data_IF_689950801583
#
_entry.id   IF_689950801583
#
_cell.length_a   1.000
_cell.length_b   1.000
_cell.length_c   1.000
_cell.angle_alpha   90.00
_cell.angle_beta   90.00
_cell.angle_gamma   90.00
#
_symmetry.space_group_name_H-M   'P 1'
#
loop_
_entity.id
_entity.type
_entity.pdbx_description
1 polymer ?
#
# COMPACT_ATOMS: atom_id res chain seq x y z
N UNK A 1 -15.69 -27.26 -8.79
CA UNK A 1 -15.32 -28.75 -7.95
C UNK A 1 -14.36 -29.35 -7.37
N UNK A 2 -13.07 -29.64 -8.22
CA UNK A 2 -12.21 -30.28 -8.57
C UNK A 2 -11.13 -29.26 -7.86
N UNK A 3 -10.97 -27.94 -8.16
CA UNK A 3 -10.27 -27.19 -7.73
C UNK A 3 -10.00 -26.47 -6.04
N UNK A 4 -11.28 -26.25 -6.06
CA UNK A 4 -11.68 -25.78 -4.43
C UNK A 4 -10.88 -26.44 -3.19
N UNK A 5 -10.81 -28.43 -3.61
CA UNK A 5 -10.32 -29.51 -2.73
C UNK A 5 -8.69 -29.15 -2.99
N UNK A 6 -8.04 -28.59 -3.96
CA UNK A 6 -6.45 -28.50 -3.94
C UNK A 6 -6.21 -27.80 -3.60
N UNK A 7 -6.64 -26.33 -3.93
CA UNK A 7 -6.11 -24.94 -2.93
C UNK A 7 -6.12 -25.55 -1.44
N UNK A 8 -7.66 -25.99 -0.84
CA UNK A 8 -7.32 -26.25 0.55
C UNK A 8 -5.94 -26.89 1.29
N UNK A 9 -6.23 -28.04 0.23
CA UNK A 9 -4.81 -29.17 0.25
C UNK A 9 -3.70 -28.94 0.44
N UNK A 10 -3.48 -28.06 -0.74
CA UNK A 10 -2.06 -26.88 -0.46
C UNK A 10 -2.17 -25.85 0.68
N UNK A 11 -2.89 -25.18 0.77
CA UNK A 11 -2.59 -24.65 2.16
C UNK A 11 -2.37 -25.26 2.89
N UNK A 12 -3.20 -26.19 3.35
CA UNK A 12 -3.37 -27.30 4.78
C UNK A 12 -1.73 -28.31 4.65
N UNK A 13 -0.95 -28.13 3.41
CA UNK A 13 -0.01 -28.96 3.18
C UNK A 13 1.31 -28.15 3.32
N UNK A 14 1.08 -26.74 2.84
CA UNK A 14 2.09 -25.79 3.08
C UNK A 14 2.30 -25.61 5.09
N UNK A 15 0.89 -25.82 5.62
CA UNK A 15 0.77 -25.23 7.00
C UNK A 15 1.06 -26.67 8.16
N UNK A 16 0.84 -27.86 7.49
CA UNK A 16 1.41 -29.15 8.51
C UNK A 16 2.48 -29.32 8.54
N UNK A 17 3.55 -28.42 7.46
CA UNK A 17 5.04 -28.45 7.59
C UNK A 17 5.54 -28.31 8.80
N UNK A 18 4.76 -27.34 9.19
CA UNK A 18 5.37 -26.42 10.81
C UNK A 18 5.30 -27.20 11.97
N UNK A 19 4.76 -28.43 11.52
CA UNK A 19 4.32 -29.51 12.89
C UNK A 19 5.88 -30.42 13.32
N UNK A 20 7.08 -29.76 12.79
CA UNK A 20 8.17 -30.63 13.22
C UNK A 20 8.80 -29.87 14.50
N UNK A 21 9.40 -30.38 15.41
CA UNK A 21 10.25 -29.76 16.36
C UNK A 21 11.44 -29.31 15.85
N UNK A 22 11.25 -27.58 15.85
CA UNK A 22 12.33 -26.94 15.51
C UNK A 22 13.88 -27.35 16.20
N UNK A 23 14.35 -27.41 15.38
CA UNK A 23 16.03 -28.00 16.09
C UNK A 23 16.45 -26.94 14.52
N UNK A 24 17.08 -25.82 14.27
CA UNK A 24 17.74 -24.79 13.55
C UNK A 24 17.26 -24.83 12.23
N UNK A 25 16.80 -24.10 11.65
CA UNK A 25 16.82 -23.56 9.91
C UNK A 25 17.11 -24.13 8.83
N UNK A 26 16.04 -25.54 9.14
CA UNK A 26 15.78 -25.75 7.56
C UNK A 26 14.15 -26.12 7.86
N UNK A 27 13.23 -25.15 6.83
CA UNK A 27 12.13 -25.36 6.85
C UNK A 27 11.70 -26.92 6.46
N UNK A 28 10.66 -27.35 6.93
CA UNK A 28 10.22 -29.02 6.53
C UNK A 28 10.03 -28.53 4.67
N UNK A 29 10.88 -29.11 4.34
CA UNK A 29 10.81 -29.06 2.34
C UNK A 29 9.25 -29.99 2.29
N UNK A 30 8.13 -29.11 2.78
CA UNK A 30 7.09 -29.61 1.27
C UNK A 30 6.49 -29.58 -0.42
N UNK A 31 7.78 -30.88 -0.77
CA UNK A 31 7.44 -30.37 -2.22
C UNK A 31 6.40 -30.98 -2.82
N UNK A 32 5.76 -30.84 -3.48
CA UNK A 32 4.81 -31.42 -4.22
C UNK A 32 5.57 -32.22 -5.69
N UNK A 33 5.06 -33.31 -5.88
CA UNK A 33 5.37 -34.13 -7.48
C UNK A 33 5.21 -32.68 -8.42
N UNK A 34 4.17 -32.22 -8.38
CA UNK A 34 3.97 -31.28 -9.94
C UNK A 34 3.86 -30.02 -8.78
N UNK A 35 3.93 -29.05 -10.15
CA UNK A 35 3.90 -27.60 -9.57
C UNK A 35 2.64 -27.27 -9.69
N UNK A 36 2.37 -26.81 -8.00
CA UNK A 36 1.00 -26.06 -8.24
C UNK A 36 1.07 -24.90 -8.23
N UNK A 37 0.57 -23.83 -9.28
CA UNK A 37 -0.18 -22.29 -9.55
C UNK A 37 -0.95 -22.15 -8.68
N UNK A 38 -1.11 -21.59 -7.67
CA UNK A 38 -1.78 -20.57 -6.87
C UNK A 38 -1.93 -19.06 -7.76
N UNK A 39 -3.56 -18.76 -7.77
CA UNK A 39 -4.05 -17.45 -8.15
C UNK A 39 -4.16 -16.64 -6.73
N UNK A 40 -3.37 -15.49 -6.36
CA UNK A 40 -3.59 -14.30 -6.20
C UNK A 40 -4.44 -13.20 -6.51
N UNK A 41 -5.53 -12.98 -5.91
CA UNK A 41 -6.66 -11.93 -6.37
C UNK A 41 -5.96 -10.46 -5.18
N UNK A 42 -5.29 -9.63 -5.78
CA UNK A 42 -5.15 -8.84 -5.06
C UNK A 42 -5.33 -6.83 -5.18
N UNK A 43 -6.47 -6.68 -4.44
CA UNK A 43 -6.58 -5.06 -4.88
C UNK A 43 -5.68 -3.93 -4.69
N UNK A 44 -4.30 -4.75 -4.20
CA UNK A 44 -3.59 -3.16 -3.63
C UNK A 44 -2.55 -3.51 -4.48
N UNK A 45 -2.33 -4.81 -5.48
CA UNK A 45 -0.68 -4.79 -6.36
C UNK A 45 -0.29 -4.00 -7.27
N UNK A 46 0.50 -3.77 -7.54
CA UNK A 46 0.90 -3.08 -8.63
C UNK A 46 1.64 -3.77 -10.40
N UNK A 47 1.29 -5.16 -9.70
CA UNK A 47 1.96 -6.00 -10.77
C UNK A 47 1.03 -7.11 -11.16
N UNK A 48 0.49 -7.80 -12.43
CA UNK A 48 -0.19 -8.86 -12.85
C UNK A 48 1.02 -9.67 -13.24
N UNK A 49 0.26 -10.91 -13.05
CA UNK A 49 0.81 -12.32 -13.89
C UNK A 49 1.93 -13.00 -12.97
N UNK A 50 2.41 -14.25 -13.48
CA UNK A 50 3.35 -15.39 -12.87
C UNK A 50 4.09 -14.34 -12.14
N UNK A 51 4.73 -14.39 -10.82
CA UNK A 51 5.32 -13.84 -9.97
C UNK A 51 6.94 -13.92 -10.57
N UNK A 52 8.01 -13.52 -10.46
CA UNK A 52 9.08 -13.67 -10.66
C UNK A 52 10.32 -12.95 -10.39
N UNK A 53 11.57 -13.18 -10.10
CA UNK A 53 12.48 -13.19 -9.42
C UNK A 53 12.95 -13.60 -8.10
N UNK A 54 13.73 -13.20 -7.08
CA UNK A 54 13.98 -14.36 -6.18
C UNK A 54 13.31 -14.67 -5.11
N UNK A 55 12.10 -14.20 -5.06
CA UNK A 55 10.59 -14.26 -4.31
C UNK A 55 10.16 -15.43 -4.68
N UNK A 56 10.20 -15.12 -6.00
CA UNK A 56 9.00 -16.46 -6.96
C UNK A 56 10.14 -17.76 -6.77
N UNK A 57 11.36 -17.86 -6.85
CA UNK A 57 12.30 -18.62 -7.15
C UNK A 57 12.60 -19.66 -5.88
N UNK A 58 12.53 -18.68 -4.70
CA UNK A 58 12.29 -19.32 -3.54
C UNK A 58 11.34 -20.35 -2.91
N UNK A 59 10.35 -19.61 -3.64
CA UNK A 59 8.34 -20.06 -3.21
C UNK A 59 8.84 -21.43 -4.02
N UNK A 60 8.91 -21.14 -5.50
CA UNK A 60 9.30 -22.51 -6.02
C UNK A 60 10.29 -23.25 -5.48
N UNK A 61 11.37 -23.06 -4.84
CA UNK A 61 12.21 -24.03 -4.66
C UNK A 61 12.13 -24.89 -3.63
N UNK A 62 11.61 -24.59 -2.72
CA UNK A 62 10.39 -24.52 -1.23
C UNK A 62 9.36 -25.49 -1.69
N UNK A 63 8.69 -25.32 -2.34
CA UNK A 63 7.21 -25.89 -2.29
C UNK A 63 6.76 -25.91 -3.24
N UNK A 64 7.50 -26.32 -4.74
CA UNK A 64 7.01 -26.36 -6.10
C UNK A 64 5.43 -25.68 -5.94
N UNK A 65 5.24 -24.14 -5.81
CA UNK A 65 4.49 -23.20 -6.06
C UNK A 65 4.78 -22.08 -6.78
N UNK A 66 3.93 -21.70 -7.94
CA UNK A 66 4.14 -20.84 -8.47
C UNK A 66 2.62 -19.55 -8.07
N UNK A 67 3.18 -18.59 -8.33
CA UNK A 67 2.02 -17.56 -7.87
C UNK A 67 1.94 -16.47 -9.09
N UNK A 68 0.72 -16.73 -9.53
CA UNK A 68 -0.12 -15.88 -10.73
C UNK A 68 -1.07 -14.83 -9.62
N UNK A 69 -0.92 -13.29 -10.14
CA UNK A 69 -1.15 -13.02 -9.18
C UNK A 69 -1.97 -12.19 -10.42
N UNK A 70 -3.45 -11.49 -9.92
CA UNK A 70 -4.89 -11.03 -10.52
C UNK A 70 -4.39 -9.85 -9.84
N UNK A 71 -4.46 -8.49 -10.54
CA UNK A 71 -4.32 -7.31 -10.04
C UNK A 71 -5.24 -5.74 -10.89
N UNK A 72 -6.34 -6.03 -10.09
CA UNK A 72 -7.18 -5.15 -10.84
C UNK A 72 -7.15 -3.35 -10.52
N UNK A 73 -5.99 -3.31 -10.11
CA UNK A 73 -5.41 -1.80 -10.56
C UNK A 73 -4.81 -1.41 -11.64
N UNK A 74 -3.88 -2.78 -12.10
CA UNK A 74 -3.03 -3.05 -13.09
C UNK A 74 -4.44 -3.01 -14.69
N UNK A 75 -5.23 -3.83 -14.38
CA UNK A 75 -6.30 -3.99 -15.51
C UNK A 75 -6.93 -3.30 -16.27
N UNK A 76 -6.93 -1.91 -15.79
CA UNK A 76 -7.17 -0.71 -16.12
C UNK A 76 -8.99 -0.87 -16.29
N UNK A 77 -10.05 -1.62 -15.59
CA UNK A 77 -11.40 -1.41 -14.83
C UNK A 77 -11.45 -2.66 -14.01
N UNK A 78 -10.53 -1.66 -12.33
CA UNK A 78 -10.77 -3.02 -11.53
C UNK A 78 -12.15 -2.94 -10.87
N UNK A 79 -13.04 -2.31 -11.41
CA UNK A 79 -14.88 -2.49 -10.51
C UNK A 79 -15.14 -3.65 -11.22
N UNK A 80 -15.01 -3.71 -12.76
CA UNK A 80 -15.60 -4.56 -13.29
C UNK A 80 -15.03 -5.76 -13.57
N UNK A 81 -13.47 -5.66 -13.34
CA UNK A 81 -12.85 -6.97 -13.25
C UNK A 81 -13.46 -7.96 -11.63
N UNK A 82 -13.40 -7.16 -10.79
CA UNK A 82 -14.20 -7.88 -9.65
C UNK A 82 -15.46 -8.13 -9.37
N UNK A 83 -16.37 -7.50 -10.08
CA UNK A 83 -17.74 -7.88 -9.94
C UNK A 83 -18.28 -8.80 -11.01
N UNK A 84 -17.42 -9.21 -11.97
CA UNK A 84 -16.90 -10.30 -12.98
C UNK A 84 -16.67 -11.26 -12.11
N UNK A 85 -15.97 -11.44 -11.58
CA UNK A 85 -15.07 -13.01 -10.69
C UNK A 85 -16.40 -12.93 -9.62
N UNK A 86 -16.74 -12.01 -8.58
CA UNK A 86 -17.74 -12.36 -7.96
C UNK A 86 -19.19 -12.96 -8.48
N UNK A 87 -19.36 -12.77 -9.60
CA UNK A 87 -20.44 -13.44 -10.33
C UNK A 87 -20.27 -14.68 -10.87
N UNK A 88 -19.05 -15.00 -11.13
CA UNK A 88 -18.43 -16.05 -11.40
C UNK A 88 -18.21 -17.14 -10.41
N UNK A 89 -18.32 -16.61 -8.92
CA UNK A 89 -17.99 -17.55 -8.31
C UNK A 89 -16.71 -17.60 -7.91
N UNK A 90 -15.49 -17.05 -8.16
CA UNK A 90 -13.80 -17.11 -8.46
C UNK A 90 -13.31 -15.98 -8.34
N UNK A 91 -12.94 -15.79 -7.25
CA UNK A 91 -11.91 -14.82 -7.06
C UNK A 91 -10.64 -14.73 -6.86
N UNK A 92 -10.28 -16.14 -6.60
CA UNK A 92 -8.80 -17.06 -6.33
C UNK A 92 -8.94 -17.82 -5.63
N UNK A 93 -7.13 -17.95 -5.91
CA UNK A 93 -7.04 -19.45 -4.28
C UNK A 93 -6.43 -18.60 -2.82
N UNK A 94 -6.07 -17.05 -3.36
CA UNK A 94 -5.60 -16.89 -1.84
C UNK A 94 -6.29 -14.99 -2.81
N UNK A 95 -6.96 -14.48 -1.40
CA UNK A 95 -7.34 -13.18 -1.74
C UNK A 95 -7.17 -11.91 -0.65
N UNK A 96 -7.08 -10.99 -1.57
CA UNK A 96 -6.22 -9.70 -0.90
C UNK A 96 -7.33 -8.65 -1.08
N UNK A 97 -8.36 -8.32 -0.16
CA UNK A 97 -9.22 -7.55 -0.02
C UNK A 97 -9.25 -5.96 0.83
N UNK A 98 -9.92 -4.99 0.61
CA UNK A 98 -10.47 -4.10 1.34
C UNK A 98 -11.48 -4.42 2.11
N UNK A 99 -11.83 -4.30 3.88
CA UNK A 99 -12.18 -4.47 4.65
C UNK A 99 -13.81 -4.35 3.93
N UNK A 100 -14.33 -3.41 3.50
CA UNK A 100 -15.73 -2.92 3.25
C UNK A 100 -16.11 -3.94 2.10
N UNK A 101 -15.62 -5.09 1.66
CA UNK A 101 -16.07 -5.84 0.66
C UNK A 101 -15.99 -7.63 1.35
N UNK A 102 -15.36 -7.05 2.31
CA UNK A 102 -15.86 -8.60 3.45
C UNK A 102 -17.27 -9.20 3.48
N UNK A 103 -17.86 -8.46 3.71
CA UNK A 103 -19.42 -8.66 3.66
C UNK A 103 -19.57 -9.29 2.54
N UNK A 104 -19.62 -8.85 1.33
CA UNK A 104 -20.74 -9.02 0.32
C UNK A 104 -19.73 -10.56 -0.30
N UNK A 105 -18.34 -11.01 0.15
CA UNK A 105 -17.56 -11.96 -0.52
C UNK A 105 -17.91 -13.08 0.81
N UNK A 106 -18.29 -12.64 2.01
CA UNK A 106 -18.23 -13.90 2.82
C UNK A 106 -19.97 -14.45 2.77
N UNK A 107 -20.75 -13.92 2.32
CA UNK A 107 -22.26 -14.00 2.17
C UNK A 107 -22.76 -14.24 0.98
N UNK A 108 -21.83 -14.33 -0.26
CA UNK A 108 -21.84 -15.40 -1.63
C UNK A 108 -21.31 -16.85 -1.20
N UNK A 109 -20.46 -16.95 -0.18
CA UNK A 109 -19.08 -17.54 0.19
C UNK A 109 -18.00 -17.63 -0.99
N UNK A 110 -17.58 -16.40 -0.95
CA UNK A 110 -15.95 -16.45 -2.11
C UNK A 110 -14.96 -16.73 -0.80
N UNK A 111 -14.92 -16.26 0.41
CA UNK A 111 -14.19 -16.41 1.66
C UNK A 111 -14.68 -17.67 2.25
N UNK A 112 -13.90 -18.42 2.64
CA UNK A 112 -14.12 -19.65 3.66
C UNK A 112 -13.66 -19.56 5.06
N UNK A 113 -14.38 -19.58 6.15
CA UNK A 113 -14.37 -19.72 7.49
C UNK A 113 -13.42 -20.27 7.78
N UNK A 114 -12.27 -19.90 8.34
CA UNK A 114 -10.56 -21.08 8.82
C UNK A 114 -10.89 -21.01 9.93
N UNK A 115 -12.08 -21.05 10.84
CA UNK A 115 -12.08 -21.38 12.34
C UNK A 115 -11.66 -22.40 13.05
N UNK A 116 -11.68 -23.78 12.18
CA UNK A 116 -11.49 -25.34 12.51
C UNK A 116 -10.29 -25.33 12.24
N UNK A 117 -9.55 -24.51 11.41
CA UNK A 117 -8.45 -24.92 10.31
C UNK A 117 -7.39 -24.29 11.57
N UNK A 118 -7.37 -23.35 11.99
CA UNK A 118 -6.13 -22.10 12.41
C UNK A 118 -5.81 -22.79 13.35
N UNK A 119 -6.12 -23.30 14.08
CA UNK A 119 -5.42 -23.94 15.59
C UNK A 119 -4.30 -25.08 15.30
N UNK A 120 -4.64 -25.38 13.69
CA UNK A 120 -3.29 -26.28 13.10
C UNK A 120 -2.44 -26.00 12.58
N UNK A 121 -1.84 -24.47 12.73
CA UNK A 121 -1.22 -23.58 12.23
C UNK A 121 0.19 -22.87 13.48
N UNK A 122 0.46 -23.79 13.86
CA UNK A 122 1.97 -23.27 14.66
C UNK A 122 2.33 -21.59 14.75
N UNK A 123 2.34 -21.53 13.14
CA UNK A 123 3.45 -20.06 12.98
C UNK A 123 2.09 -19.48 12.81
N UNK A 124 0.83 -19.11 12.47
CA UNK A 124 0.01 -18.41 12.63
C UNK A 124 -0.79 -18.26 14.27
N UNK A 125 -0.15 -19.21 15.00
CA UNK A 125 -1.46 -18.99 16.54
C UNK A 125 -0.18 -18.41 17.72
N UNK A 126 0.87 -18.16 16.44
CA UNK A 126 1.93 -16.70 17.42
C UNK A 126 1.28 -15.25 17.38
N UNK A 127 0.31 -15.42 16.40
CA UNK A 127 -0.31 -14.23 16.51
C UNK A 127 -2.05 -14.61 16.39
N UNK A 128 -2.29 -15.52 17.18
CA UNK A 128 -3.91 -15.54 17.69
C UNK A 128 -4.40 -14.35 17.92
N UNK A 129 -3.91 -13.18 19.35
CA UNK A 129 -4.23 -12.35 19.75
C UNK A 129 -4.73 -10.84 18.56
N UNK A 130 -3.65 -10.86 17.65
CA UNK A 130 -4.06 -9.78 16.23
C UNK A 130 -5.00 -10.57 15.23
N UNK A 131 -5.05 -11.62 14.92
CA UNK A 131 -5.99 -12.64 14.37
C UNK A 131 -7.43 -12.74 15.18
N UNK A 132 -7.85 -12.91 16.10
CA UNK A 132 -8.62 -12.54 17.03
C UNK A 132 -9.41 -11.36 17.05
N UNK A 133 -8.60 -10.24 17.31
CA UNK A 133 -9.14 -8.59 17.30
C UNK A 133 -9.55 -8.20 16.13
N UNK A 134 -8.87 -8.62 14.91
CA UNK A 134 -9.04 -8.23 13.66
C UNK A 134 -10.42 -8.68 13.21
N UNK A 135 -10.66 -9.90 13.50
CA UNK A 135 -11.90 -10.71 13.16
C UNK A 135 -13.08 -10.81 13.89
N UNK A 136 -12.69 -10.14 15.63
CA UNK A 136 -14.15 -9.78 16.36
C UNK A 136 -14.39 -8.50 15.41
N UNK A 137 -13.17 -7.47 14.87
CA UNK A 137 -14.46 -5.97 14.55
C UNK A 137 -14.64 -6.48 12.80
N UNK A 138 -14.34 -7.67 11.78
CA UNK A 138 -15.13 -8.00 10.71
C UNK A 138 -16.10 -8.59 11.63
N UNK A 139 -16.37 -9.43 12.11
CA UNK A 139 -17.74 -10.42 12.55
C UNK A 139 -19.31 -9.24 13.10
N UNK A 140 -18.23 -7.92 13.62
CA UNK A 140 -19.63 -6.74 13.77
C UNK A 140 -20.15 -6.34 12.77
N UNK A 141 -19.26 -6.06 11.75
CA UNK A 141 -19.74 -5.87 10.19
C UNK A 141 -20.41 -6.47 9.59
N UNK A 142 -19.87 -7.89 9.41
CA UNK A 142 -20.41 -9.32 8.43
C UNK A 142 -21.52 -9.49 9.18
N UNK A 143 -21.69 -9.49 10.51
CA UNK A 143 -23.34 -9.82 11.28
C UNK A 143 -22.98 -11.87 11.41
N UNK A 144 -21.98 -12.08 11.31
CA UNK A 144 -21.62 -13.73 11.56
C UNK A 144 -20.08 -13.93 11.77
N UNK A 145 -20.35 -14.78 13.18
CA UNK A 145 -19.26 -15.49 13.94
C UNK A 145 -18.31 -16.52 13.44
N UNK A 146 -16.81 -16.04 13.31
CA UNK A 146 -15.79 -16.74 12.15
C UNK A 146 -14.42 -16.59 12.33
N UNK A 147 -13.88 -17.14 11.69
CA UNK A 147 -12.36 -16.34 11.21
C UNK A 147 -12.53 -16.22 9.91
N UNK A 148 -12.48 -15.18 9.18
CA UNK A 148 -12.67 -15.03 8.22
C UNK A 148 -11.78 -14.18 7.14
N UNK A 149 -10.75 -13.85 8.15
CA UNK A 149 -9.15 -13.13 7.37
C UNK A 149 -8.57 -13.15 8.24
N UNK A 150 -6.82 -12.76 7.52
CA UNK A 150 -5.93 -12.97 8.19
C UNK A 150 -5.39 -11.63 8.09
N UNK A 151 -5.00 -10.64 8.92
CA UNK A 151 -4.80 -8.95 8.51
C UNK A 151 -3.63 -9.61 7.20
N UNK A 152 -3.41 -8.79 6.44
CA UNK A 152 -1.96 -8.32 5.92
C UNK A 152 -1.05 -7.74 6.55
N UNK A 153 -0.88 -6.94 7.88
CA UNK A 153 -0.38 -7.32 8.76
C UNK A 153 -0.18 -7.17 9.81
N UNK A 154 1.30 -8.16 10.06
CA UNK A 154 1.10 -8.70 11.94
C UNK A 154 2.52 -8.52 12.32
N UNK A 155 2.43 -7.92 13.18
CA UNK A 155 3.81 -8.30 14.29
C UNK A 155 3.69 -8.68 15.31
N UNK A 156 5.41 -8.65 16.05
CA UNK A 156 5.35 -9.36 17.49
C UNK A 156 4.68 -7.99 18.82
N UNK A 157 3.83 -7.16 18.05
CA UNK A 157 3.48 -6.55 19.17
C UNK A 157 2.03 -6.16 18.97
N UNK A 158 1.52 -6.37 20.54
CA UNK A 158 0.50 -6.35 20.53
C UNK A 158 -0.47 -5.15 20.19
N UNK A 159 -1.58 -5.32 19.28
CA UNK A 159 -2.21 -4.12 19.37
C UNK A 159 -2.31 -2.83 19.76
N UNK A 160 -2.48 -3.16 21.51
CA UNK A 160 -2.26 -1.87 22.72
C UNK A 160 -1.07 -1.51 22.51
N UNK A 161 0.36 -2.18 22.14
CA UNK A 161 1.51 -1.65 22.53
C UNK A 161 1.90 -0.56 21.21
N UNK A 162 1.77 0.65 21.25
CA UNK A 162 2.18 1.67 20.74
C UNK A 162 4.01 1.49 20.33
N UNK A 163 4.55 1.62 19.40
CA UNK A 163 5.62 1.44 19.06
C UNK A 163 6.21 2.32 17.94
N UNK A 164 6.99 3.54 18.20
CA UNK A 164 6.99 4.48 18.18
C UNK A 164 7.78 4.18 16.23
N UNK A 165 7.48 4.30 15.04
CA UNK A 165 8.19 4.07 13.89
C UNK A 165 8.39 5.11 13.16
N UNK A 166 9.40 5.05 12.02
CA UNK A 166 9.92 6.21 11.07
C UNK A 166 8.43 6.50 10.13
N UNK A 167 8.45 8.32 10.54
CA UNK A 167 7.31 8.73 10.22
C UNK A 167 7.12 8.83 8.70
N UNK A 168 5.54 7.97 8.30
CA UNK A 168 6.15 7.55 6.67
C UNK A 168 5.26 8.44 6.09
N UNK A 169 4.68 9.72 6.12
CA UNK A 169 4.14 10.91 5.37
C UNK A 169 4.47 12.19 6.51
N UNK A 170 5.83 12.38 5.14
CA UNK A 170 6.40 14.37 5.40
C UNK A 170 7.22 14.16 4.26
N UNK A 171 7.44 15.96 4.14
CA UNK A 171 8.00 16.47 2.80
C UNK A 171 9.48 15.46 2.42
N UNK A 172 9.72 15.18 1.52
CA UNK A 172 11.54 14.60 1.21
C UNK A 172 11.44 15.38 -0.01
N UNK A 173 12.88 15.56 -0.32
CA UNK A 173 13.69 16.16 -1.34
C UNK A 173 14.41 15.50 -1.60
N UNK A 174 14.87 15.76 -2.71
CA UNK A 174 16.32 15.21 -3.88
C UNK A 174 17.38 15.92 -3.13
N UNK A 175 17.89 15.56 -1.96
CA UNK A 175 19.02 15.65 -1.38
C UNK A 175 20.18 16.84 -2.36
N UNK A 176 20.72 16.07 -3.59
CA UNK A 176 21.84 16.70 -4.47
C UNK A 176 21.34 17.82 -4.92
N UNK A 177 20.08 17.98 -5.31
CA UNK A 177 19.68 19.11 -5.84
C UNK A 177 18.76 20.66 -4.74
N UNK A 178 18.99 19.97 -3.39
CA UNK A 178 18.55 20.75 -2.29
C UNK A 178 20.32 21.30 -2.05
N UNK A 179 21.12 20.64 -1.88
CA UNK A 179 22.41 21.18 -1.57
C UNK A 179 23.11 21.67 -2.27
N UNK A 180 22.97 21.81 -3.74
CA UNK A 180 23.13 22.71 -4.86
C UNK A 180 22.49 23.91 -4.99
N UNK A 181 21.27 24.25 -4.65
CA UNK A 181 20.48 25.18 -4.63
C UNK A 181 21.15 25.81 -2.84
N UNK A 182 22.17 25.82 -2.40
CA UNK A 182 22.68 26.09 -1.04
C UNK A 182 21.86 26.21 -0.07
N UNK A 183 21.40 24.71 -0.12
CA UNK A 183 20.65 24.05 1.02
C UNK A 183 19.84 25.31 2.18
N UNK A 184 18.83 25.95 1.64
CA UNK A 184 18.43 27.15 1.80
C UNK A 184 17.47 26.54 3.73
N UNK A 185 17.86 27.50 4.55
CA UNK A 185 16.96 26.57 5.94
C UNK A 185 15.59 26.71 5.59
N UNK A 186 15.17 25.79 5.82
CA UNK A 186 13.24 25.51 5.66
C UNK A 186 12.71 25.88 7.27
N UNK A 187 11.66 26.92 7.83
CA UNK A 187 11.07 27.12 8.70
C UNK A 187 9.52 27.01 9.14
N UNK A 188 8.43 27.02 7.53
CA UNK A 188 7.82 26.99 6.86
C UNK A 188 7.14 26.83 5.73
N UNK A 189 6.10 26.24 5.04
CA UNK A 189 5.49 25.87 4.23
C UNK A 189 6.34 26.75 2.86
N UNK A 190 5.97 28.64 3.32
CA UNK A 190 6.34 29.26 1.94
C UNK A 190 8.19 29.46 2.15
N UNK A 191 9.08 28.60 2.82
CA UNK A 191 10.20 28.78 2.63
C UNK A 191 10.44 27.28 1.99
N UNK A 192 9.92 26.63 1.84
CA UNK A 192 9.39 24.95 0.93
C UNK A 192 9.45 25.56 -0.59
N UNK A 193 7.93 26.18 -0.41
CA UNK A 193 7.98 26.46 -1.98
C UNK A 193 9.31 27.36 -2.49
N UNK A 194 9.44 28.23 -2.43
CA UNK A 194 10.80 28.77 -2.64
C UNK A 194 12.10 28.55 -2.88
N UNK A 195 12.16 26.84 -1.77
CA UNK A 195 13.15 25.96 -1.81
C UNK A 195 13.32 25.61 -3.55
N UNK A 196 11.73 24.84 -3.16
CA UNK A 196 11.56 24.07 -4.52
C UNK A 196 11.18 25.04 -5.73
N UNK A 197 10.54 26.12 -5.67
CA UNK A 197 11.27 26.91 -7.05
C UNK A 197 12.61 26.98 -7.37
N UNK A 198 13.74 27.43 -6.29
CA UNK A 198 14.88 26.91 -6.63
C UNK A 198 15.17 26.07 -7.15
N UNK A 199 14.81 24.79 -6.83
CA UNK A 199 15.14 23.29 -7.09
C UNK A 199 14.83 23.60 -8.74
N UNK A 200 13.40 23.70 -9.25
CA UNK A 200 12.97 23.43 -10.51
C UNK A 200 13.64 23.94 -11.33
N UNK A 201 13.94 25.83 -10.99
CA UNK A 201 14.69 26.59 -11.88
C UNK A 201 16.17 26.35 -12.18
N UNK A 202 16.69 25.47 -11.54
CA UNK A 202 18.12 24.92 -11.48
C UNK A 202 17.80 23.73 -12.07
N UNK A 203 16.85 22.98 -12.09
CA UNK A 203 16.44 21.61 -12.68
C UNK A 203 15.48 21.64 -13.81
N UNK A 204 15.51 22.43 -14.76
CA UNK A 204 13.65 22.89 -15.29
C UNK A 204 13.73 21.26 -15.96
N UNK A 205 14.81 20.73 -16.34
CA UNK A 205 14.82 19.29 -17.06
C UNK A 205 15.88 18.26 -16.53
N UNK A 206 14.91 16.62 -16.51
CA UNK A 206 15.66 15.73 -16.39
C UNK A 206 17.20 15.68 -17.37
N UNK A 207 17.35 14.55 -16.98
CA UNK A 207 18.99 13.80 -17.74
C UNK A 207 18.19 14.03 -19.20
N UNK A 208 17.01 13.18 -19.98
CA UNK A 208 16.04 12.64 -21.03
C UNK A 208 15.70 14.19 -21.88
N UNK A 209 15.86 15.42 -21.00
CA UNK A 209 15.55 16.58 -21.52
C UNK A 209 13.98 16.80 -21.71
N UNK A 210 13.37 16.01 -20.48
CA UNK A 210 11.98 16.20 -20.02
C UNK A 210 11.55 17.07 -19.38
N UNK A 211 10.35 17.75 -19.09
CA UNK A 211 10.20 18.77 -18.35
C UNK A 211 10.19 18.41 -16.40
N UNK A 212 10.76 19.19 -15.57
CA UNK A 212 10.24 18.77 -13.94
C UNK A 212 9.80 19.69 -13.18
N UNK A 213 8.73 19.23 -12.17
CA UNK A 213 8.27 19.84 -11.25
C UNK A 213 8.38 19.39 -10.17
N UNK A 214 8.03 20.57 -9.38
CA UNK A 214 8.14 20.06 -7.70
C UNK A 214 7.07 19.32 -7.32
N UNK A 215 6.07 19.18 -7.60
CA UNK A 215 4.59 18.29 -6.93
C UNK A 215 4.06 17.76 -8.53
N UNK A 216 3.94 16.44 -8.23
CA UNK A 216 2.92 15.48 -9.23
C UNK A 216 1.83 14.86 -8.00
N UNK A 217 0.92 15.12 -8.49
CA UNK A 217 -0.51 14.45 -7.81
C UNK A 217 -1.11 13.63 -8.69
N UNK A 218 -2.05 12.54 -8.10
CA UNK A 218 -3.08 11.94 -8.93
C UNK A 218 -4.66 12.16 -7.85
N UNK A 219 -5.64 11.96 -8.93
CA UNK A 219 -6.67 12.02 -8.42
C UNK A 219 -7.54 10.39 -8.52
N UNK A 220 -6.75 9.84 -9.14
CA UNK A 220 -7.67 8.54 -9.06
C UNK A 220 -7.93 6.87 -7.75
N UNK A 221 -7.55 8.53 -6.63
CA UNK A 221 -7.72 7.35 -5.43
C UNK A 221 -8.65 7.44 -4.55
N UNK A 222 -9.50 8.63 -5.28
CA UNK A 222 -10.45 9.62 -4.70
C UNK A 222 -10.92 10.15 -5.85
N UNK A 223 -10.79 9.75 -7.35
CA UNK A 223 -11.35 11.05 -8.40
C UNK A 223 -11.11 12.60 -8.24
N UNK A 224 -10.63 13.23 -7.15
CA UNK A 224 -10.86 14.19 -6.95
C UNK A 224 -9.52 14.97 -6.59
N UNK A 225 -8.11 13.93 -6.06
CA UNK A 225 -6.78 14.43 -5.86
C UNK A 225 -6.90 15.22 -3.99
N UNK A 226 -8.47 15.15 -3.80
CA UNK A 226 -8.31 15.52 -2.53
C UNK A 226 -7.41 14.67 -1.74
N UNK A 227 -7.52 13.35 -1.67
CA UNK A 227 -6.53 12.28 -1.09
C UNK A 227 -5.44 12.90 -0.74
N UNK A 228 -4.81 13.17 -1.65
CA UNK A 228 -3.64 14.24 -1.60
C UNK A 228 -3.38 15.21 -0.63
N UNK A 229 -4.08 16.25 -0.45
CA UNK A 229 -4.40 17.14 0.58
C UNK A 229 -4.66 16.55 1.75
N UNK A 230 -5.29 15.22 2.09
CA UNK A 230 -5.59 14.56 3.26
C UNK A 230 -4.38 14.07 3.69
N UNK A 231 -3.40 13.58 3.12
CA UNK A 231 -2.60 12.47 3.32
C UNK A 231 -1.54 14.08 3.66
N UNK A 232 -1.42 15.22 3.26
CA UNK A 232 -0.52 16.42 3.51
C UNK A 232 -0.68 17.12 4.80
N UNK A 233 -1.88 16.77 5.44
CA UNK A 233 -2.23 17.16 6.73
C UNK A 233 -1.34 16.73 7.84
N UNK A 234 -0.94 15.40 7.53
CA UNK A 234 0.08 14.57 8.28
C UNK A 234 1.19 15.45 8.56
N UNK A 235 1.56 16.18 7.90
CA UNK A 235 2.77 17.13 7.92
C UNK A 235 2.79 17.82 9.00
N UNK A 236 1.72 18.38 9.80
CA UNK A 236 1.28 19.08 11.31
C UNK A 236 0.35 17.52 12.16
N UNK A 237 0.82 16.47 11.93
CA UNK A 237 0.37 15.42 12.99
C UNK A 237 -0.89 15.55 13.20
N UNK A 238 -2.39 15.69 12.33
CA UNK A 238 -3.16 15.62 11.80
C UNK A 238 -3.83 15.32 10.83
N UNK A 239 -4.86 13.97 10.88
CA UNK A 239 -5.29 13.18 9.88
C UNK A 239 -7.08 13.53 9.80
N UNK A 240 -7.28 13.13 8.60
CA UNK A 240 -8.49 14.08 8.41
C UNK A 240 -9.28 12.21 8.04
N UNK A 241 -10.54 12.52 9.66
CA UNK A 241 -11.75 11.81 9.69
C UNK A 241 -13.01 12.41 9.26
N UNK A 242 -13.70 12.51 7.94
CA UNK A 242 -15.14 12.34 7.22
C UNK A 242 -15.30 14.60 7.33
N UNK A 243 -15.95 14.85 8.23
CA UNK A 243 -15.56 16.08 8.22
C UNK A 243 -14.71 16.97 9.57
N UNK A 244 -13.62 15.87 10.21
CA UNK A 244 -12.94 16.70 11.07
C UNK A 244 -11.78 15.92 10.60
N UNK A 245 -10.22 17.34 11.81
CA UNK A 245 -9.02 16.51 12.03
C UNK A 245 -8.80 15.97 13.24
N UNK A 246 -8.07 14.99 13.48
CA UNK A 246 -8.10 14.24 14.42
C UNK A 246 -6.25 15.28 14.87
N UNK A 247 -5.72 15.19 15.86
CA UNK A 247 -4.61 15.85 16.00
C UNK A 247 -3.53 14.61 16.92
N UNK A 248 -2.26 14.07 16.84
CA UNK A 248 -1.96 13.24 17.36
C UNK A 248 -1.73 13.91 19.22
N UNK A 249 -1.85 14.87 19.53
CA UNK A 249 -2.55 15.24 20.87
C UNK A 249 -3.64 14.87 21.50
N UNK A 250 -4.40 14.16 20.61
CA UNK A 250 -6.14 13.85 20.69
C UNK A 250 -7.15 15.43 20.44
N UNK A 251 -6.40 16.32 19.80
CA UNK A 251 -7.08 17.68 19.56
C UNK A 251 -8.18 17.13 18.25
N UNK A 252 -9.49 17.14 18.59
CA UNK A 252 -10.28 17.33 17.62
C UNK A 252 -10.73 18.51 16.91
N UNK A 253 -10.87 19.16 15.73
CA UNK A 253 -11.08 19.99 15.15
C UNK A 253 -11.78 20.08 13.40
N UNK A 254 -12.83 21.04 13.08
CA UNK A 254 -13.71 21.02 12.40
C UNK A 254 -12.57 21.29 11.02
N UNK A 255 -13.20 20.55 10.00
CA UNK A 255 -12.30 20.41 9.00
C UNK A 255 -12.13 21.77 8.05
N UNK A 256 -13.09 22.24 8.32
CA UNK A 256 -13.49 24.09 7.62
C UNK A 256 -12.76 25.09 8.60
N UNK A 257 -11.94 25.10 9.38
CA UNK A 257 -11.24 25.52 10.66
C UNK A 257 -9.63 26.46 9.74
N UNK A 258 -9.32 27.51 9.23
CA UNK A 258 -8.69 28.26 8.86
C UNK A 258 -7.42 28.24 9.48
N UNK A 259 -7.11 27.74 10.44
CA UNK A 259 -6.18 27.58 11.30
C UNK A 259 -5.82 25.90 11.42
N UNK A 260 -6.85 25.13 10.74
CA UNK A 260 -6.30 23.89 10.34
C UNK A 260 -5.49 23.09 9.10
N UNK A 261 -4.74 22.27 9.46
CA UNK A 261 -3.71 21.65 8.18
C UNK A 261 -4.44 21.36 7.27
N UNK A 262 -5.76 21.27 6.98
CA UNK A 262 -6.34 20.90 5.68
C UNK A 262 -6.47 22.32 5.28
N UNK A 263 -6.97 23.27 5.72
CA UNK A 263 -6.93 24.46 5.12
C UNK A 263 -5.15 25.30 5.26
N UNK A 264 -4.40 25.05 5.19
CA UNK A 264 -3.31 25.06 5.25
C UNK A 264 -2.34 24.59 4.30
N UNK A 265 -2.95 22.77 3.85
CA UNK A 265 -2.24 22.51 3.02
C UNK A 265 -3.67 22.67 1.60
N UNK A 266 -4.42 23.46 1.62
CA UNK A 266 -5.02 23.74 0.23
C UNK A 266 -4.31 24.79 0.01
N UNK A 267 -3.64 25.42 0.96
CA UNK A 267 -3.43 26.93 0.50
C UNK A 267 -2.01 26.59 -0.08
N UNK A 268 -1.57 25.75 0.59
CA UNK A 268 0.57 25.71 0.05
C UNK A 268 0.31 24.80 -1.36
N UNK A 269 -0.71 24.14 -1.80
CA UNK A 269 -0.90 23.58 -3.17
C UNK A 269 -1.70 24.38 -3.68
N UNK A 270 -2.48 25.71 -3.52
CA UNK A 270 -2.87 26.48 -4.24
C UNK A 270 -1.72 27.61 -4.66
N UNK A 271 -0.62 28.08 -3.97
CA UNK A 271 0.30 28.54 -4.15
C UNK A 271 1.66 27.87 -4.69
N UNK A 272 1.48 27.15 -4.85
CA UNK A 272 2.46 25.55 -5.49
C UNK A 272 2.11 25.65 -7.28
N UNK A 273 0.60 25.68 -7.14
CA UNK A 273 0.36 26.22 -8.63
C UNK A 273 0.59 26.76 -9.37
N UNK A 274 0.39 28.43 -8.43
CA UNK A 274 0.40 29.77 -9.10
C UNK A 274 1.91 30.29 -9.24
N UNK A 275 2.70 29.34 -8.58
CA UNK A 275 4.44 29.42 -8.73
C UNK A 275 4.46 28.42 -9.83
N UNK A 276 3.88 27.91 -10.45
CA UNK A 276 3.75 26.87 -11.84
C UNK A 276 5.23 25.56 -11.04
N UNK A 277 4.80 25.00 -9.87
CA UNK A 277 5.41 24.14 -9.05
C UNK A 277 4.51 22.82 -9.53
N UNK A 278 3.36 22.73 -9.87
CA UNK A 278 2.54 21.57 -9.73
C UNK A 278 2.55 21.21 -11.22
N UNK A 279 2.53 19.90 -11.53
CA UNK A 279 2.59 19.17 -12.85
C UNK A 279 1.13 19.09 -13.87
N UNK A 280 1.01 19.97 -14.49
CA UNK A 280 -0.18 20.45 -15.45
C UNK A 280 -1.23 18.91 -15.24
N UNK A 281 -0.47 17.78 -15.31
CA UNK A 281 -0.62 16.35 -15.80
C UNK A 281 -1.67 15.79 -14.23
N UNK A 282 -1.66 16.57 -13.11
CA UNK A 282 -1.83 16.38 -11.94
C UNK A 282 -3.61 16.29 -12.14
N UNK A 283 -3.82 16.63 -12.62
CA UNK A 283 -5.42 16.72 -12.67
C UNK A 283 -6.27 15.04 -13.68
N UNK A 284 -5.13 14.89 -14.20
CA UNK A 284 -5.78 13.87 -15.08
C UNK A 284 -5.28 12.77 -15.08
N UNK A 285 -4.23 12.16 -14.81
CA UNK A 285 -2.68 11.15 -14.33
C UNK A 285 -3.52 10.10 -13.49
N UNK A 286 -2.77 9.14 -13.54
CA UNK A 286 -3.42 7.95 -12.44
C UNK A 286 -2.13 8.17 -11.20
N UNK A 287 -2.22 7.09 -10.41
CA UNK A 287 -0.83 7.07 -9.65
C UNK A 287 0.70 6.12 -10.27
N UNK A 288 0.06 5.37 -11.25
CA UNK A 288 1.50 4.99 -12.31
C UNK A 288 2.04 5.60 -13.08
N UNK A 289 1.04 7.00 -13.56
CA UNK A 289 2.09 7.96 -14.22
C UNK A 289 2.62 8.68 -13.48
N UNK A 290 1.95 9.01 -12.25
CA UNK A 290 3.04 9.85 -10.98
C UNK A 290 3.95 9.43 -11.15
N UNK A 291 3.77 7.53 -10.51
CA UNK A 291 5.24 6.91 -10.08
C UNK A 291 6.50 6.89 -11.41
N UNK A 292 5.60 7.22 -12.53
CA UNK A 292 6.68 7.01 -13.87
C UNK A 292 7.75 8.04 -14.25
N UNK A 293 6.54 9.42 -13.72
CA UNK A 293 7.62 10.37 -13.71
C UNK A 293 8.68 10.75 -12.40
N UNK A 294 8.28 10.25 -10.82
CA UNK A 294 9.18 9.97 -10.11
C UNK A 294 10.50 9.30 -10.66
N UNK A 295 10.36 8.23 -11.31
CA UNK A 295 11.17 7.17 -11.50
C UNK A 295 12.35 7.97 -12.92
N UNK A 296 11.64 9.05 -13.13
CA UNK A 296 12.28 9.59 -14.44
C UNK A 296 12.91 10.84 -14.13
N UNK A 297 13.14 11.29 -12.77
CA UNK A 297 13.32 12.22 -11.81
C UNK A 297 12.67 13.35 -12.16
N UNK A 298 12.12 13.35 -12.72
CA UNK A 298 10.69 14.61 -12.99
C UNK A 298 10.43 15.41 -12.47
N UNK A 299 10.03 14.87 -10.71
CA UNK A 299 9.18 15.06 -9.68
C UNK A 299 10.66 15.41 -8.37
N UNK A 300 10.54 16.70 -7.49
CA UNK A 300 11.63 17.03 -6.82
C UNK A 300 11.23 16.93 -5.13
N UNK A 301 9.94 16.64 -5.15
CA UNK A 301 9.43 16.84 -3.94
C UNK A 301 8.15 15.15 -3.85
N UNK A 302 8.39 14.43 -2.57
CA UNK A 302 7.64 13.28 -1.81
C UNK A 302 7.25 13.42 -0.95
N UNK A 303 6.14 12.22 -0.83
CA UNK A 303 5.91 12.31 0.71
C UNK A 303 5.59 11.04 1.60
N UNK A 304 5.65 10.27 0.94
CA UNK A 304 5.93 8.78 1.25
C UNK A 304 7.48 8.53 1.33
N UNK A 305 7.25 7.93 2.88
CA UNK A 305 8.65 7.10 3.34
C UNK A 305 9.72 5.97 2.31
N UNK A 306 8.57 5.62 1.87
CA UNK A 306 9.18 4.26 0.23
C UNK A 306 9.36 4.79 -1.32
N UNK A 307 8.98 6.03 -1.30
CA UNK A 307 9.49 6.84 -2.52
C UNK A 307 10.55 7.53 -2.80
N UNK A 308 11.01 7.37 -1.72
CA UNK A 308 13.06 7.63 -2.37
C UNK A 308 13.46 6.34 -3.10
N UNK A 309 12.95 5.13 -2.82
CA UNK A 309 13.51 3.93 -3.86
C UNK A 309 12.87 4.40 -5.74
N UNK A 310 12.33 5.32 -5.78
CA UNK A 310 12.22 5.49 -7.18
C UNK A 310 13.31 6.29 -7.56
N UNK A 311 13.80 7.26 -6.79
CA UNK A 311 15.66 8.23 -7.11
C UNK A 311 16.22 6.79 -7.38
N UNK A 312 16.60 6.11 -5.81
CA UNK A 312 17.52 5.21 -5.68
C UNK A 312 17.38 3.97 -5.83
N UNK A 313 16.79 3.67 -7.05
CA UNK A 313 16.93 2.47 -7.73
C UNK A 313 18.39 1.94 -8.50
N UNK A 314 17.97 0.31 -8.11
CA UNK A 314 19.40 -0.47 -8.32
C UNK A 314 19.79 -0.05 -9.89
N UNK A 315 19.25 -0.06 -10.93
CA UNK A 315 18.96 0.45 -12.09
C UNK A 315 19.47 1.75 -12.74
N UNK A 316 19.86 2.20 -11.84
CA UNK A 316 20.69 4.00 -11.42
C UNK A 316 21.80 3.37 -10.82
N UNK A 317 22.23 2.40 -10.01
CA UNK A 317 23.62 2.39 -9.90
C UNK A 317 23.98 3.35 -8.56
N UNK A 318 22.76 3.66 -7.79
CA UNK A 318 22.25 3.78 -6.62
C UNK A 318 22.09 3.27 -5.31
#
# INVERSE_FOLDING_TARGET
MKKKNVASMAMAAMMAAGALPMNAWAAPEVNHDETLTIEVYDVAANYQGMQTGWYAKEIKDRFNIELNIVAPQVSGDAASLYQTRCASGDLGDIIILDNADMQDCVDVGLIADISEDLPNYENLMKYEEQISLFNDAINEVIGKEGVYAIPAEMNSNGPTEYKEDTVAIMPRLRWDHYVEVGAPEMKNLDDLLDTLKKIQDAYPTNEAGDKTYALSLWPDWDNTSIENVNQLTKWYGQEVNGSILLGTDNSITPLTDKDGAYYKMLKFLYKANQMGLVDPDSATQDWNAACDKMRQGRVHLFWYNWQYGFWNSPDKGE
#
